data_IF_479288585950
#
_entry.id   IF_479288585950
#
_cell.length_a   1.000
_cell.length_b   1.000
_cell.length_c   1.000
_cell.angle_alpha   90.00
_cell.angle_beta   90.00
_cell.angle_gamma   90.00
#
_symmetry.space_group_name_H-M   'P 1'
#
loop_
_entity.id
_entity.type
_entity.pdbx_description
1 polymer ?
#
# COMPACT_ATOMS: atom_id res chain seq x y z
N UNK A 1 -32.10 5.94 16.81
CA UNK A 1 -31.15 5.36 16.38
C UNK A 1 -29.89 5.52 17.01
N UNK A 2 -29.19 4.62 17.99
CA UNK A 2 -28.23 5.21 18.83
C UNK A 2 -26.80 5.77 17.89
N UNK A 3 -25.82 6.95 18.24
CA UNK A 3 -25.17 7.45 17.51
C UNK A 3 -24.25 6.39 17.38
N UNK A 4 -23.76 5.44 18.00
CA UNK A 4 -22.59 4.45 17.99
C UNK A 4 -23.24 3.66 16.62
N UNK A 5 -24.27 3.38 16.33
CA UNK A 5 -24.88 2.31 15.27
C UNK A 5 -24.29 3.15 14.00
N UNK A 6 -24.87 4.53 13.96
CA UNK A 6 -24.63 5.66 12.61
C UNK A 6 -23.26 5.40 12.36
N UNK A 7 -22.39 5.56 13.41
CA UNK A 7 -20.83 5.82 13.32
C UNK A 7 -20.35 4.47 12.67
N UNK A 8 -20.62 2.88 13.29
CA UNK A 8 -20.32 1.99 12.87
C UNK A 8 -20.45 1.69 11.41
N UNK A 9 -22.05 2.16 11.05
CA UNK A 9 -22.58 2.44 9.48
C UNK A 9 -21.69 2.56 8.82
N UNK A 10 -20.64 4.24 9.16
CA UNK A 10 -20.57 5.10 8.43
C UNK A 10 -18.79 4.62 8.02
N UNK A 11 -18.48 4.23 9.19
CA UNK A 11 -16.91 3.06 9.53
C UNK A 11 -16.69 1.87 8.72
N UNK A 12 -17.77 1.12 8.37
CA UNK A 12 -18.46 0.34 7.23
C UNK A 12 -18.36 0.43 5.65
N UNK A 13 -19.44 1.97 5.47
CA UNK A 13 -19.08 1.88 4.72
C UNK A 13 -17.89 2.50 3.49
N UNK A 14 -17.31 3.23 5.10
CA UNK A 14 -15.66 3.38 4.55
C UNK A 14 -14.78 2.32 4.44
N UNK A 15 -15.10 1.43 5.01
CA UNK A 15 -14.20 0.25 5.26
C UNK A 15 -14.40 -0.92 4.11
N UNK A 16 -15.43 -0.77 3.67
CA UNK A 16 -15.56 -1.52 2.39
C UNK A 16 -14.63 -1.58 1.11
N UNK A 17 -14.90 -0.16 0.78
CA UNK A 17 -14.30 0.21 -0.44
C UNK A 17 -12.72 0.00 -0.43
N UNK A 18 -11.78 0.72 0.82
CA UNK A 18 -10.44 0.47 1.59
C UNK A 18 -10.28 -1.22 1.42
N UNK A 19 -11.10 -2.01 1.55
CA UNK A 19 -10.59 -3.33 2.01
C UNK A 19 -10.63 -4.09 0.31
N UNK A 20 -11.66 -3.64 -0.05
CA UNK A 20 -11.87 -3.92 -1.85
C UNK A 20 -10.44 -3.59 -2.36
N UNK A 21 -9.69 -1.88 -2.06
CA UNK A 21 -8.79 -1.25 -2.55
C UNK A 21 -7.59 -2.15 -2.56
N UNK A 22 -7.22 -2.49 -1.09
CA UNK A 22 -5.89 -3.74 -0.14
C UNK A 22 -6.41 -4.81 -0.97
N UNK A 23 -7.17 -5.61 -1.21
CA UNK A 23 -7.78 -6.72 -1.85
C UNK A 23 -7.32 -6.37 -3.11
N UNK A 24 -7.29 -5.28 -3.66
CA UNK A 24 -6.96 -5.61 -5.61
C UNK A 24 -5.53 -4.99 -5.52
N UNK A 25 -4.55 -4.63 -4.59
CA UNK A 25 -3.39 -4.41 -4.51
C UNK A 25 -2.74 -6.09 -4.07
N UNK A 26 -3.18 -6.86 -3.35
CA UNK A 26 -2.99 -7.99 -2.60
C UNK A 26 -2.97 -8.68 -4.63
N UNK A 27 -4.26 -8.81 -5.07
CA UNK A 27 -4.05 -9.40 -6.37
C UNK A 27 -3.39 -9.11 -7.85
N UNK A 28 -3.03 -7.58 -7.66
CA UNK A 28 -2.01 -7.05 -8.82
C UNK A 28 -0.47 -7.99 -8.13
N UNK A 29 -0.15 -7.88 -6.89
CA UNK A 29 1.02 -8.87 -6.27
C UNK A 29 1.53 -9.93 -6.60
N UNK A 30 0.08 -10.96 -6.14
CA UNK A 30 -0.35 -12.10 -6.58
C UNK A 30 0.37 -12.48 -8.14
N UNK A 31 -0.97 -11.74 -9.05
CA UNK A 31 -0.40 -11.66 -10.28
C UNK A 31 0.68 -11.89 -11.09
N UNK A 32 1.38 -10.61 -10.42
CA UNK A 32 2.87 -10.20 -10.83
C UNK A 32 3.78 -11.53 -10.33
N UNK A 33 3.31 -12.14 -9.35
CA UNK A 33 4.14 -13.15 -8.39
C UNK A 33 4.04 -15.00 -9.43
N UNK A 34 2.55 -15.02 -9.83
CA UNK A 34 2.11 -16.33 -10.40
C UNK A 34 2.80 -16.02 -11.90
N UNK A 35 2.93 -14.64 -12.91
CA UNK A 35 3.06 -14.61 -14.05
C UNK A 35 4.94 -14.47 -14.06
N UNK A 36 5.71 -14.19 -12.81
CA UNK A 36 7.31 -14.63 -13.04
C UNK A 36 7.24 -16.40 -13.35
N UNK A 37 6.54 -17.25 -12.27
CA UNK A 37 6.52 -18.43 -11.90
C UNK A 37 6.44 -19.17 -13.53
N UNK A 38 5.22 -18.54 -14.23
CA UNK A 38 5.40 -19.02 -15.82
C UNK A 38 6.26 -18.76 -16.16
N UNK A 39 7.24 -17.66 -16.45
CA UNK A 39 8.40 -17.39 -17.24
C UNK A 39 9.41 -18.70 -16.77
N UNK A 40 9.72 -19.11 -15.44
CA UNK A 40 10.24 -20.12 -15.28
C UNK A 40 10.95 -19.87 -14.02
N UNK A 41 11.36 -21.20 -13.04
CA UNK A 41 12.09 -21.18 -11.72
C UNK A 41 13.11 -20.28 -11.66
N UNK A 42 14.33 -20.15 -12.70
CA UNK A 42 15.11 -18.90 -12.26
C UNK A 42 14.68 -17.78 -11.90
N UNK A 43 13.47 -17.30 -13.09
CA UNK A 43 13.47 -15.78 -13.18
C UNK A 43 11.98 -15.71 -11.86
N UNK A 44 11.46 -16.74 -11.39
CA UNK A 44 10.65 -16.44 -10.10
C UNK A 44 11.60 -16.25 -8.69
N UNK A 45 12.42 -16.96 -8.62
CA UNK A 45 13.60 -16.76 -7.70
C UNK A 45 14.66 -15.51 -8.00
N UNK A 46 15.16 -15.16 -8.89
CA UNK A 46 15.58 -13.41 -8.86
C UNK A 46 14.56 -12.67 -9.14
N UNK A 47 13.43 -12.49 -8.87
CA UNK A 47 11.90 -11.95 -9.45
C UNK A 47 11.60 -11.92 -7.96
N UNK A 48 11.43 -12.84 -7.17
CA UNK A 48 11.04 -13.36 -5.55
C UNK A 48 12.06 -11.86 -5.21
N UNK A 49 12.83 -12.41 -5.23
CA UNK A 49 14.06 -11.65 -4.24
C UNK A 49 14.29 -10.20 -4.98
N UNK A 50 13.97 -9.59 -5.92
CA UNK A 50 14.16 -8.12 -6.32
C UNK A 50 12.61 -8.03 -5.67
N UNK A 51 11.05 -8.63 -5.99
CA UNK A 51 10.01 -7.99 -5.17
C UNK A 51 10.20 -7.97 -3.72
N UNK A 52 10.62 -8.86 -3.42
CA UNK A 52 11.24 -9.05 -1.56
C UNK A 52 11.53 -7.27 -0.91
N UNK A 53 13.27 -7.62 -1.77
CA UNK A 53 13.59 -6.15 -1.38
C UNK A 53 12.43 -4.81 -1.61
N UNK A 54 12.23 -4.70 -2.79
CA UNK A 54 11.08 -3.91 -3.13
C UNK A 54 9.56 -3.05 -2.01
N UNK A 55 9.46 -4.37 -1.84
CA UNK A 55 8.34 -4.47 -0.55
C UNK A 55 9.06 -3.71 0.71
N UNK A 56 9.92 -4.42 1.04
CA UNK A 56 10.33 -3.63 2.22
C UNK A 56 10.71 -2.58 2.12
N UNK A 57 11.26 -2.17 0.97
CA UNK A 57 11.29 -0.20 0.72
C UNK A 57 9.88 0.34 0.32
N UNK A 58 9.24 -0.33 -0.02
CA UNK A 58 7.76 0.09 -0.70
C UNK A 58 6.50 0.19 1.16
N UNK A 59 6.90 -0.83 1.99
CA UNK A 59 6.67 -0.50 3.25
C UNK A 59 6.78 0.39 3.80
N UNK A 60 7.68 0.69 4.29
CA UNK A 60 8.56 1.88 5.07
C UNK A 60 8.20 3.64 3.99
N UNK A 61 7.67 3.44 2.84
CA UNK A 61 7.36 4.43 2.10
C UNK A 61 5.68 4.58 2.34
N UNK A 62 5.06 3.11 2.11
CA UNK A 62 3.52 3.49 2.25
C UNK A 62 3.38 3.54 4.13
N UNK A 63 4.27 3.54 5.10
CA UNK A 63 4.21 3.76 6.54
C UNK A 63 4.17 5.24 6.76
N UNK A 64 4.97 5.88 5.77
CA UNK A 64 5.44 7.59 5.90
C UNK A 64 4.34 8.02 5.49
N UNK A 65 4.15 7.87 4.29
CA UNK A 65 2.44 8.30 3.19
C UNK A 65 1.26 8.06 4.06
N UNK A 66 1.47 7.02 5.13
CA UNK A 66 0.24 6.88 6.02
C UNK A 66 -0.67 8.03 6.71
N UNK A 67 0.67 9.13 7.12
CA UNK A 67 0.14 10.04 7.76
C UNK A 67 0.18 11.23 7.05
N UNK A 68 -0.11 11.26 5.81
CA UNK A 68 -0.79 12.35 5.17
C UNK A 68 -2.65 12.05 5.22
N UNK A 69 -2.90 11.06 5.00
CA UNK A 69 -4.55 10.58 5.05
C UNK A 69 -4.89 11.40 6.73
N UNK A 70 -4.05 10.43 7.41
CA UNK A 70 -4.65 10.95 9.39
C UNK A 70 -4.04 12.58 9.57
N UNK A 71 -3.60 13.34 8.55
CA UNK A 71 -2.86 14.78 8.95
C UNK A 71 -4.18 15.27 8.03
N UNK A 72 -4.79 14.91 7.18
CA UNK A 72 -5.83 15.32 6.10
C UNK A 72 -7.00 15.22 6.71
N UNK A 73 -7.74 14.30 7.53
CA UNK A 73 -8.47 13.56 8.39
C UNK A 73 -9.04 14.84 9.29
N UNK A 74 -8.21 15.07 10.04
CA UNK A 74 -7.61 16.06 10.68
C UNK A 74 -8.19 17.59 10.42
N UNK A 75 -7.37 17.73 9.36
CA UNK A 75 -7.45 19.55 9.18
C UNK A 75 -8.76 19.61 8.38
N UNK A 76 -9.30 18.49 7.71
CA UNK A 76 -10.58 18.95 7.47
C UNK A 76 -11.90 18.42 8.48
N UNK A 77 -11.62 18.07 9.34
CA UNK A 77 -12.44 17.58 10.30
C UNK A 77 -12.46 19.31 10.85
N UNK A 78 -11.48 19.77 11.29
CA UNK A 78 -11.10 21.44 11.79
C UNK A 78 -11.54 22.60 10.68
N UNK A 79 -12.18 21.93 9.87
CA UNK A 79 -13.23 22.84 8.76
C UNK A 79 -11.55 23.78 7.54
N UNK A 80 -10.44 23.49 7.95
CA UNK A 80 -9.22 24.02 7.55
C UNK A 80 -9.14 23.48 5.64
N UNK A 81 -10.18 23.90 4.96
CA UNK A 81 -9.97 23.72 3.98
C UNK A 81 -8.55 23.88 3.17
N UNK A 82 -8.18 24.52 3.82
CA UNK A 82 -6.55 25.46 2.46
C UNK A 82 -5.58 24.52 3.39
N UNK A 83 -5.53 23.95 4.47
CA UNK A 83 -5.00 23.35 5.39
C UNK A 83 -4.48 22.07 4.80
N UNK A 84 -5.88 21.43 4.75
CA UNK A 84 -6.04 19.91 4.04
C UNK A 84 -5.24 20.19 2.57
N UNK A 85 -5.63 21.19 1.67
CA UNK A 85 -5.00 21.21 0.20
C UNK A 85 -3.40 21.49 0.36
N UNK A 86 -2.78 22.07 0.90
CA UNK A 86 -1.13 22.39 1.12
C UNK A 86 -0.68 20.66 1.85
N UNK A 87 -1.08 20.17 3.33
CA UNK A 87 -0.65 19.07 3.55
C UNK A 87 -1.20 17.61 2.34
N UNK A 88 -1.88 18.14 1.44
CA UNK A 88 -1.71 17.08 0.52
C UNK A 88 -0.88 17.50 -0.85
N UNK A 89 -0.51 18.74 -0.79
CA UNK A 89 0.06 18.99 -2.51
C UNK A 89 1.89 18.76 -1.04
N UNK A 90 2.08 18.57 0.42
CA UNK A 90 3.60 18.21 0.69
C UNK A 90 3.39 17.14 0.48
N UNK A 91 2.28 15.91 0.64
CA UNK A 91 2.37 14.91 0.58
C UNK A 91 2.57 14.49 -0.46
N UNK A 92 2.43 14.77 -1.45
CA UNK A 92 2.84 14.75 -3.24
C UNK A 92 4.60 14.69 -3.26
N UNK A 93 4.74 16.20 -2.68
CA UNK A 93 6.00 16.20 -2.95
C UNK A 93 6.93 15.40 -2.04
N UNK A 94 6.73 15.32 -0.48
CA UNK A 94 7.12 13.87 -0.26
C UNK A 94 7.26 12.62 -1.07
N UNK A 95 5.52 12.30 -1.33
CA UNK A 95 5.70 11.20 -2.29
C UNK A 95 7.02 10.66 -3.71
N UNK A 96 7.03 11.96 -4.39
CA UNK A 96 8.69 12.22 -4.92
C UNK A 96 9.25 12.21 -4.49
N UNK A 97 10.21 13.17 -3.29
CA UNK A 97 11.25 13.05 -2.86
C UNK A 97 11.46 11.50 -2.11
N UNK A 98 10.87 11.01 -2.06
CA UNK A 98 10.78 9.61 -1.24
C UNK A 98 11.09 8.58 -2.62
N UNK A 99 10.23 8.52 -3.30
CA UNK A 99 10.57 7.72 -4.71
C UNK A 99 11.72 7.73 -4.92
N UNK A 100 12.09 9.03 -5.12
CA UNK A 100 13.49 9.56 -5.40
C UNK A 100 14.94 8.52 -4.88
N UNK A 101 14.80 8.81 -3.69
CA UNK A 101 15.73 8.36 -2.69
C UNK A 101 15.69 6.52 -2.59
N UNK A 102 14.20 6.25 -2.63
CA UNK A 102 13.63 4.81 -2.97
C UNK A 102 14.57 4.35 -4.69
N UNK A 103 14.48 4.77 -5.06
CA UNK A 103 14.60 4.53 -6.35
C UNK A 103 16.36 4.74 -6.89
N UNK A 104 16.96 5.39 -6.31
CA UNK A 104 18.78 5.31 -5.73
C UNK A 104 18.85 4.26 -5.14
N UNK A 105 18.52 4.27 -4.05
CA UNK A 105 18.87 3.08 -3.01
C UNK A 105 18.70 1.53 -4.13
N UNK A 106 17.52 1.49 -4.36
CA UNK A 106 17.39 0.43 -5.13
C UNK A 106 18.24 0.21 -6.15
N UNK A 107 18.47 1.18 -7.25
CA UNK A 107 19.93 0.69 -7.96
C UNK A 107 21.00 0.68 -7.30
N UNK A 108 21.60 1.18 -6.54
CA UNK A 108 22.82 0.64 -5.65
C UNK A 108 22.85 -0.62 -4.99
N UNK A 109 21.46 -0.92 -4.88
CA UNK A 109 21.29 -2.26 -4.01
C UNK A 109 22.17 -3.67 -4.77
N UNK A 110 22.59 -3.46 -5.81
CA UNK A 110 23.01 -4.82 -6.65
C UNK A 110 24.69 -5.21 -5.41
N UNK A 111 25.43 -4.61 -5.41
CA UNK A 111 26.75 -4.88 -4.68
C UNK A 111 26.50 -5.56 -3.27
N UNK A 112 25.43 -5.14 -2.95
CA UNK A 112 24.62 -5.30 -1.03
C UNK A 112 24.09 -6.95 -1.11
N UNK A 113 23.47 -6.60 -2.09
CA UNK A 113 22.58 -9.02 -2.57
C UNK A 113 24.11 -9.78 -2.56
N UNK A 114 24.47 -9.05 -3.39
CA UNK A 114 26.03 -10.21 -3.41
C UNK A 114 27.54 -10.58 -2.33
N UNK A 115 27.37 -9.30 -1.55
CA UNK A 115 27.61 -9.09 -0.27
C UNK A 115 26.57 -10.63 0.71
N UNK A 116 25.68 -10.41 0.94
CA UNK A 116 24.62 -10.70 1.47
C UNK A 116 24.59 -13.05 0.83
N UNK A 117 25.73 -13.24 -0.30
CA UNK A 117 25.89 -14.41 -0.53
C UNK A 117 25.06 -14.98 -1.54
N UNK A 118 24.27 -13.87 -1.80
CA UNK A 118 23.10 -14.59 -2.90
C UNK A 118 23.89 -14.93 -4.11
N UNK A 119 23.11 -15.91 -5.03
CA UNK A 119 24.20 -16.72 -6.34
C UNK A 119 23.90 -15.41 -6.96
N UNK A 120 25.40 -15.43 -7.77
CA UNK A 120 25.22 -14.62 -9.13
C UNK A 120 23.94 -14.65 -10.33
N UNK A 121 23.56 -15.32 -10.71
CA UNK A 121 22.60 -15.20 -11.25
C UNK A 121 21.21 -14.77 -11.03
N UNK A 122 20.93 -15.03 -9.74
CA UNK A 122 19.75 -14.73 -9.17
C UNK A 122 19.61 -12.89 -8.89
N UNK A 123 20.59 -12.71 -8.52
CA UNK A 123 21.50 -11.19 -8.42
C UNK A 123 21.33 -10.39 -9.21
N UNK A 124 21.46 -10.81 -10.72
CA UNK A 124 21.11 -10.32 -12.11
C UNK A 124 19.90 -10.02 -12.07
N UNK A 125 19.74 -11.10 -12.33
CA UNK A 125 18.07 -11.28 -12.71
C UNK A 125 17.16 -10.31 -11.63
N UNK A 126 17.65 -10.28 -10.30
CA UNK A 126 16.42 -9.72 -9.49
C UNK A 126 17.29 -7.84 -10.22
N UNK A 127 18.52 -7.90 -10.43
CA UNK A 127 18.54 -6.62 -10.90
C UNK A 127 17.97 -6.07 -12.11
N UNK A 128 18.02 -6.59 -13.28
CA UNK A 128 16.98 -6.29 -14.29
C UNK A 128 16.24 -5.84 -13.74
N UNK A 129 15.43 -6.72 -12.94
CA UNK A 129 13.87 -6.47 -12.46
C UNK A 129 13.78 -4.83 -11.94
N UNK A 130 15.01 -4.45 -10.65
CA UNK A 130 15.22 -3.13 -10.12
C UNK A 130 15.82 -2.15 -10.60
N UNK A 131 16.09 -2.55 -11.89
CA UNK A 131 15.79 -1.09 -13.21
C UNK A 131 14.73 -0.60 -13.24
N UNK A 132 13.32 -1.19 -13.70
CA UNK A 132 11.91 -0.66 -14.20
C UNK A 132 11.29 -0.80 -13.01
N UNK A 133 11.66 -1.58 -11.51
CA UNK A 133 10.27 -1.61 -10.90
C UNK A 133 10.35 -0.23 -9.87
N UNK A 134 11.41 0.40 -9.56
CA UNK A 134 11.23 1.94 -8.69
C UNK A 134 10.94 2.55 -9.66
N UNK A 135 10.71 2.52 -10.76
CA UNK A 135 9.24 3.47 -11.98
C UNK A 135 8.07 3.64 -11.47
N UNK A 136 8.09 2.70 -10.45
CA UNK A 136 6.09 2.37 -9.88
C UNK A 136 6.01 2.99 -8.47
N UNK A 137 7.25 3.04 -7.42
CA UNK A 137 7.06 4.20 -7.07
C UNK A 137 6.56 5.40 -6.89
N UNK A 138 7.01 6.26 -7.78
CA UNK A 138 6.43 7.45 -7.75
C UNK A 138 4.83 7.54 -7.91
N UNK A 139 4.18 6.64 -8.75
CA UNK A 139 3.00 6.31 -9.16
C UNK A 139 2.41 5.85 -7.89
N UNK A 140 2.89 4.78 -7.03
CA UNK A 140 2.40 3.90 -6.31
C UNK A 140 2.37 4.94 -4.90
N UNK A 141 3.89 5.44 -4.41
CA UNK A 141 3.34 6.61 -3.18
C UNK A 141 2.29 8.26 -3.68
N UNK A 142 2.41 8.40 -4.66
CA UNK A 142 1.48 9.28 -5.15
C UNK A 142 -0.56 8.89 -5.04
N UNK A 143 -0.09 7.81 -5.11
CA UNK A 143 -1.86 6.87 -5.33
C UNK A 143 -1.82 6.72 -3.57
N UNK A 144 -0.98 6.50 -3.33
CA UNK A 144 -1.33 6.70 -1.70
C UNK A 144 -1.19 7.82 -0.88
N UNK A 145 -0.83 9.04 -1.58
CA UNK A 145 -1.29 10.35 -1.15
C UNK A 145 -2.82 10.87 -1.12
N UNK A 146 -2.61 10.57 -2.44
CA UNK A 146 -4.32 11.02 -3.42
C UNK A 146 -5.40 10.15 -2.48
N UNK A 147 -5.39 8.57 -2.02
CA UNK A 147 -6.28 7.42 -1.41
C UNK A 147 -6.38 8.52 0.15
N UNK A 148 -5.15 8.56 0.89
CA UNK A 148 -5.41 8.60 1.65
C UNK A 148 -6.29 10.27 2.19
N UNK A 149 -5.88 11.30 1.06
CA UNK A 149 -6.69 12.30 0.80
C UNK A 149 -8.22 12.56 0.43
N UNK A 150 -8.48 11.59 -0.41
CA UNK A 150 -10.06 11.09 -0.84
C UNK A 150 -10.91 10.74 0.45
N UNK A 151 -9.88 9.23 1.03
CA UNK A 151 -10.70 9.04 2.31
C UNK A 151 -10.57 9.63 3.03
N UNK A 152 -9.82 10.43 3.36
CA UNK A 152 -10.25 11.58 4.51
C UNK A 152 -11.24 12.34 4.51
N UNK A 153 -11.68 12.56 3.33
CA UNK A 153 -13.03 13.36 3.22
C UNK A 153 -14.33 12.37 2.69
N UNK A 154 -13.98 11.35 3.14
CA UNK A 154 -15.49 10.48 3.42
C UNK A 154 -15.83 9.88 2.13
N UNK A 155 -15.32 9.68 0.90
CA UNK A 155 -15.21 9.06 -0.42
C UNK A 155 -14.24 8.58 -0.96
N UNK A 156 -14.35 7.42 -0.17
CA UNK A 156 -13.47 5.92 -0.50
C UNK A 156 -13.88 5.24 -2.29
N UNK A 157 -15.17 5.77 -2.33
CA UNK A 157 -15.67 4.84 -3.48
C UNK A 157 -14.58 5.03 -4.93
N UNK A 158 -14.57 6.24 -5.26
CA UNK A 158 -13.29 6.33 -6.03
C UNK A 158 -11.82 5.63 -6.09
N UNK A 159 -11.38 5.16 -5.17
CA UNK A 159 -10.28 4.65 -5.01
C UNK A 159 -10.56 2.83 -4.78
N UNK A 160 -11.74 2.63 -4.54
CA UNK A 160 -12.17 1.09 -4.74
C UNK A 160 -11.96 1.23 -6.51
N UNK A 161 -12.77 1.87 -6.93
CA UNK A 161 -13.12 1.42 -8.67
C UNK A 161 -11.48 1.63 -9.48
N UNK A 162 -11.05 2.07 -8.97
CA UNK A 162 -9.77 2.53 -9.83
C UNK A 162 -8.63 1.41 -9.19
N UNK A 163 -8.91 1.10 -8.23
CA UNK A 163 -7.73 -0.09 -7.80
C UNK A 163 -8.37 -1.69 -8.61
N UNK A 164 -9.65 -1.55 -8.53
CA UNK A 164 -10.10 -2.69 -9.10
C UNK A 164 -9.68 -3.47 -10.42
N UNK A 165 -10.07 -1.83 -11.33
CA UNK A 165 -9.86 -1.26 -12.82
C UNK A 165 -8.15 -1.76 -13.00
N UNK A 166 -7.48 -0.82 -12.13
CA UNK A 166 -5.76 -1.42 -11.94
C UNK A 166 -5.44 -2.78 -12.17
N UNK A 167 -5.68 -3.02 -11.35
CA UNK A 167 -5.55 -5.13 -10.72
C UNK A 167 -6.24 -5.37 -12.60
N UNK A 168 -7.55 -5.27 -12.59
CA UNK A 168 -7.86 -5.88 -13.86
C UNK A 168 -6.79 -5.48 -15.14
N UNK A 169 -6.64 -4.58 -15.15
CA UNK A 169 -4.91 -3.83 -16.26
C UNK A 169 -3.63 -4.25 -16.17
N UNK A 170 -3.34 -4.60 -14.95
CA UNK A 170 -1.73 -5.39 -14.21
C UNK A 170 -1.85 -6.63 -15.40
N UNK A 171 -3.33 -7.45 -15.05
CA UNK A 171 -3.32 -8.95 -15.39
C UNK A 171 -3.17 -8.96 -16.62
N UNK A 172 -4.33 -8.38 -17.49
CA UNK A 172 -4.73 -8.06 -18.91
C UNK A 172 -3.26 -7.45 -19.50
N UNK A 173 -2.56 -6.75 -19.24
CA UNK A 173 -1.28 -6.00 -19.45
C UNK A 173 -0.06 -7.27 -19.68
N UNK A 174 0.47 -7.80 -17.92
CA UNK A 174 1.50 -8.93 -18.04
C UNK A 174 1.11 -9.85 -19.22
N UNK A 175 -0.91 -10.34 -19.13
CA UNK A 175 -0.58 -11.65 -19.75
C UNK A 175 -0.42 -10.91 -21.45
N UNK A 176 -0.35 -10.16 -21.54
CA UNK A 176 -0.55 -9.44 -23.34
C UNK A 176 1.00 -9.16 -23.26
N UNK A 177 1.84 -8.94 -22.45
CA UNK A 177 3.49 -8.97 -22.11
C UNK A 177 4.29 -10.29 -22.62
N UNK A 178 3.22 -11.48 -21.85
CA UNK A 178 4.02 -12.88 -21.48
C UNK A 178 3.65 -13.53 -22.99
N UNK A 179 2.62 -13.44 -23.77
CA UNK A 179 1.56 -13.91 -25.15
C UNK A 179 2.44 -13.00 -26.20
N UNK A 180 3.26 -11.95 -26.15
CA UNK A 180 3.80 -11.11 -27.24
C UNK A 180 2.51 -10.96 -27.92
N UNK A 181 1.72 -10.56 -27.61
CA UNK A 181 0.67 -10.67 -28.59
C UNK A 181 0.42 -9.02 -29.20
N UNK A 182 1.20 -8.04 -28.98
CA UNK A 182 1.71 -6.84 -29.35
C UNK A 182 2.76 -6.83 -30.25
N UNK A 183 3.25 -8.05 -30.76
CA UNK A 183 4.99 -7.86 -31.19
C UNK A 183 6.19 -6.72 -30.49
N UNK A 184 5.84 -6.79 -29.09
CA UNK A 184 6.38 -6.07 -28.01
C UNK A 184 8.17 -7.47 -27.63
N UNK A 185 9.07 -7.24 -27.14
CA UNK A 185 10.32 -7.43 -27.15
C UNK A 185 10.07 -8.63 -25.73
N UNK A 186 10.38 -9.95 -25.59
CA UNK A 186 10.24 -10.69 -24.76
C UNK A 186 11.08 -9.73 -23.48
N UNK A 187 10.40 -8.94 -22.67
CA UNK A 187 11.03 -8.01 -21.75
C UNK A 187 11.72 -9.02 -20.48
N UNK A 188 10.58 -10.41 -20.32
CA UNK A 188 10.69 -11.18 -19.38
C UNK A 188 10.29 -10.53 -17.58
N UNK A 189 11.33 -10.63 -16.61
CA UNK A 189 11.32 -10.03 -15.47
C UNK A 189 10.86 -8.46 -15.63
N UNK A 190 11.86 -7.85 -16.67
CA UNK A 190 11.78 -6.40 -16.66
C UNK A 190 10.49 -5.93 -17.46
N UNK A 191 9.71 -6.66 -17.99
CA UNK A 191 8.80 -6.25 -18.33
C UNK A 191 7.59 -6.06 -17.39
N UNK A 192 7.51 -7.41 -16.30
CA UNK A 192 6.52 -7.23 -15.04
C UNK A 192 6.78 -6.08 -14.43
N UNK A 193 8.45 -5.57 -14.25
CA UNK A 193 8.01 -4.32 -13.39
C UNK A 193 7.94 -3.40 -13.94
N UNK A 194 7.57 -3.17 -15.73
CA UNK A 194 6.78 -2.49 -16.61
C UNK A 194 5.71 -2.22 -16.26
N UNK A 195 5.51 -3.32 -16.95
CA UNK A 195 3.63 -3.13 -16.35
C UNK A 195 3.24 -2.69 -14.85
N UNK A 196 3.76 -3.07 -13.98
CA UNK A 196 3.67 -2.61 -12.95
C UNK A 196 3.68 -1.16 -12.32
N UNK A 197 4.79 -0.70 -13.30
CA UNK A 197 4.92 0.55 -13.08
C UNK A 197 3.89 2.04 -13.45
N UNK A 198 3.72 1.22 -14.77
CA UNK A 198 3.02 1.93 -16.00
C UNK A 198 1.69 1.80 -15.28
N UNK A 199 1.19 0.63 -14.70
CA UNK A 199 -0.46 0.53 -14.18
C UNK A 199 -0.53 1.39 -13.00
N UNK A 200 0.55 1.13 -12.00
CA UNK A 200 0.45 2.39 -10.71
C UNK A 200 0.79 3.76 -11.11
N UNK A 201 1.38 4.35 -11.92
CA UNK A 201 1.49 5.75 -12.60
C UNK A 201 0.16 6.02 -12.90
N UNK A 202 -0.83 4.74 -13.87
CA UNK A 202 -2.10 5.37 -14.56
C UNK A 202 -2.58 5.55 -13.19
N UNK A 203 -2.92 4.77 -12.35
CA UNK A 203 -4.25 4.77 -11.24
C UNK A 203 -3.42 6.08 -10.04
N UNK A 204 -2.61 6.40 -10.21
CA UNK A 204 -2.33 7.92 -9.55
C UNK A 204 -2.86 8.64 -10.34
N UNK A 205 -2.37 8.80 -12.15
CA UNK A 205 -2.99 9.38 -12.47
C UNK A 205 -4.71 9.56 -13.03
N UNK A 206 -5.24 8.64 -13.12
CA UNK A 206 -6.79 8.48 -12.75
C UNK A 206 -7.21 8.99 -11.68
N UNK A 207 -6.70 8.73 -10.61
CA UNK A 207 -7.35 9.64 -9.48
C UNK A 207 -7.06 10.88 -9.31
N UNK A 208 -5.85 11.39 -9.59
CA UNK A 208 -5.62 13.22 -9.79
C UNK A 208 -6.43 13.76 -10.55
N UNK A 209 -6.62 12.96 -11.79
CA UNK A 209 -7.56 13.63 -12.69
C UNK A 209 -8.88 13.52 -12.19
N UNK A 210 -9.18 12.40 -11.71
CA UNK A 210 -10.98 12.48 -11.09
C UNK A 210 -11.08 13.30 -10.07
N UNK A 211 -9.96 13.43 -9.15
CA UNK A 211 -9.76 14.60 -7.87
C UNK A 211 -10.19 15.79 -8.64
N UNK A 212 -9.46 16.09 -9.69
CA UNK A 212 -9.98 17.75 -10.53
C UNK A 212 -11.20 17.68 -11.18
N UNK A 213 -11.78 17.26 -11.81
CA UNK A 213 -12.97 17.07 -12.57
C UNK A 213 -14.13 16.90 -11.58
N UNK A 214 -14.10 16.17 -10.61
CA UNK A 214 -15.37 16.02 -9.30
C UNK A 214 -15.67 16.79 -8.78
N UNK A 215 -16.68 17.94 -8.75
CA UNK A 215 -17.13 19.32 -8.02
C UNK A 215 -17.16 18.94 -6.39
N UNK A 216 -17.19 18.27 -5.70
CA UNK A 216 -17.40 17.90 -4.70
C UNK A 216 -15.73 18.28 -4.34
N UNK A 217 -14.32 17.65 -4.99
CA UNK A 217 -13.57 18.39 -4.78
C UNK A 217 -13.30 19.75 -5.09
N UNK A 218 -13.63 20.50 -5.45
CA UNK A 218 -13.81 21.91 -5.85
C UNK A 218 -13.28 23.38 -4.92
N UNK A 219 -13.68 22.47 -3.92
CA UNK A 219 -12.97 23.08 -2.36
C UNK A 219 -11.92 23.05 -1.56
N UNK A 220 -11.58 22.53 -2.81
CA UNK A 220 -9.82 22.11 -2.53
C UNK A 220 -8.82 22.31 -3.70
N UNK A 221 -8.75 23.50 -3.85
CA UNK A 221 -7.64 23.92 -5.33
C UNK A 221 -6.29 23.28 -5.48
N UNK A 222 -6.36 21.88 -5.45
CA UNK A 222 -4.65 21.27 -5.16
C UNK A 222 -4.21 21.85 -6.29
N UNK A 223 -4.48 21.93 -7.94
CA UNK A 223 -3.96 22.63 -8.67
C UNK A 223 -3.29 24.18 -8.25
N UNK A 224 -3.76 24.72 -7.55
CA UNK A 224 -3.42 26.36 -7.29
C UNK A 224 -2.75 26.24 -6.00
N UNK A 225 -1.57 26.27 -6.09
CA UNK A 225 0.01 26.13 -5.61
C UNK A 225 1.09 25.05 -5.00
N UNK A 226 1.49 24.14 -6.32
CA UNK A 226 2.15 22.99 -6.44
C UNK A 226 3.10 23.63 -6.19
N UNK A 227 3.44 24.99 -6.78
CA UNK A 227 4.77 25.68 -6.36
C UNK A 227 4.97 26.16 -5.10
N UNK A 228 4.43 26.54 -4.18
CA UNK A 228 4.89 27.00 -2.86
C UNK A 228 4.39 25.65 -1.78
N UNK A 229 5.95 25.16 -1.46
CA UNK A 229 6.33 23.91 -0.54
C UNK A 229 6.45 24.29 0.87
N UNK A 230 5.37 24.74 1.42
CA UNK A 230 5.03 24.57 3.20
C UNK A 230 5.90 23.86 3.62
N UNK A 231 7.35 24.12 3.74
CA UNK A 231 8.67 23.32 4.88
C UNK A 231 8.21 23.31 6.16
N UNK A 232 6.72 23.98 7.01
CA UNK A 232 6.07 23.48 7.75
C UNK A 232 5.46 21.68 7.73
N UNK A 233 4.26 22.39 6.88
CA UNK A 233 3.35 20.69 6.60
C UNK A 233 4.12 19.74 6.27
N UNK A 234 5.60 20.11 5.69
CA UNK A 234 6.65 18.67 5.31
C UNK A 234 6.85 18.08 6.61
N UNK A 235 7.44 19.20 7.13
CA UNK A 235 8.06 18.82 8.76
C UNK A 235 7.27 17.87 9.75
N UNK A 236 6.09 18.52 9.91
CA UNK A 236 4.94 17.91 10.13
C UNK A 236 4.73 16.29 9.92
N UNK A 237 4.66 16.47 8.39
CA UNK A 237 4.48 15.00 7.64
C UNK A 237 5.61 14.07 7.81
N UNK A 238 6.52 14.43 8.02
CA UNK A 238 7.61 13.36 8.33
C UNK A 238 7.78 13.31 9.59
N UNK A 239 7.57 14.23 10.94
CA UNK A 239 7.48 13.72 12.28
C UNK A 239 6.14 13.03 12.73
N UNK A 240 5.06 12.92 12.06
CA UNK A 240 4.08 11.70 12.09
C UNK A 240 4.48 10.83 11.25
N UNK A 241 5.03 10.67 10.00
CA UNK A 241 5.16 9.91 9.18
C UNK A 241 6.37 8.35 9.39
N UNK A 242 7.59 9.38 10.05
CA UNK A 242 8.84 9.09 10.18
C UNK A 242 8.86 7.05 10.93
N UNK A 243 7.73 7.80 12.26
CA UNK A 243 7.68 6.99 13.87
C UNK A 243 6.75 5.97 13.02
N UNK A 244 5.68 5.94 12.21
CA UNK A 244 5.12 5.26 11.40
C UNK A 244 5.49 3.92 10.35
N UNK A 245 6.34 4.93 9.69
CA UNK A 245 7.08 4.41 8.84
C UNK A 245 8.05 3.11 9.29
N UNK A 246 8.88 3.60 10.82
CA UNK A 246 9.28 2.57 11.61
C UNK A 246 8.67 2.22 12.14
N UNK A 247 7.28 1.87 12.60
CA UNK A 247 6.48 0.71 13.19
C UNK A 247 6.49 -0.12 11.81
N UNK A 248 5.98 0.49 10.56
CA UNK A 248 5.76 -0.86 9.50
C UNK A 248 7.56 -2.12 9.27
N UNK A 249 8.22 -0.76 9.26
CA UNK A 249 9.77 -1.41 9.04
C UNK A 249 10.33 -2.42 10.04
N UNK A 250 10.10 -2.21 12.00
CA UNK A 250 10.39 -3.12 12.74
C UNK A 250 9.12 -4.05 12.26
N UNK A 251 8.23 -4.49 12.23
CA UNK A 251 6.89 -5.32 11.49
C UNK A 251 7.48 -6.53 10.61
N UNK A 252 7.59 -5.48 9.42
CA UNK A 252 8.25 -6.63 8.36
C UNK A 252 10.05 -7.50 9.24
N UNK A 253 10.47 -6.10 9.46
CA UNK A 253 11.59 -7.02 9.88
C UNK A 253 12.32 -7.78 10.84
N UNK A 254 10.55 -8.16 11.85
CA UNK A 254 11.08 -9.09 12.94
C UNK A 254 9.50 -10.58 12.32
N UNK A 255 8.79 -9.97 10.58
CA UNK A 255 8.50 -11.64 9.99
C UNK A 255 9.53 -12.12 9.28
N UNK A 256 10.70 -11.01 8.67
CA UNK A 256 11.74 -11.39 8.17
C UNK A 256 12.83 -12.28 8.42
N UNK A 257 13.20 -11.75 10.07
CA UNK A 257 13.76 -12.48 11.24
C UNK A 257 13.16 -13.64 11.77
N UNK A 258 11.54 -13.61 11.95
CA UNK A 258 11.15 -15.24 12.38
C UNK A 258 10.74 -16.08 11.21
N UNK A 259 10.62 -16.04 9.39
CA UNK A 259 11.14 -16.35 8.58
C UNK A 259 12.63 -17.03 8.38
N UNK A 260 13.41 -16.48 8.94
CA UNK A 260 14.81 -16.68 8.79
C UNK A 260 15.52 -17.80 9.82
N UNK A 261 14.87 -17.64 11.45
CA UNK A 261 14.49 -18.47 12.22
C UNK A 261 13.66 -20.07 11.72
N UNK A 262 13.09 -19.73 10.99
CA UNK A 262 11.88 -20.84 10.49
C UNK A 262 13.25 -21.54 9.28
N UNK A 263 13.76 -20.68 8.62
CA UNK A 263 14.74 -21.39 7.71
C UNK A 263 16.07 -22.68 7.75
N UNK A 264 16.42 -21.90 9.25
CA UNK A 264 17.35 -22.92 9.70
C UNK A 264 16.78 -24.67 10.39
N UNK A 265 15.29 -24.08 10.60
CA UNK A 265 14.78 -25.64 11.10
C UNK A 265 14.44 -26.95 9.73
N UNK A 266 14.41 -26.47 8.37
CA UNK A 266 14.17 -27.10 7.47
C UNK A 266 13.29 -26.66 6.55
N UNK A 267 13.69 -27.03 5.13
CA UNK A 267 13.31 -26.82 3.83
C UNK A 267 11.88 -27.10 4.03
N UNK A 268 11.20 -28.09 4.29
CA UNK A 268 9.64 -28.57 4.58
C UNK A 268 8.86 -27.36 5.56
N UNK A 269 9.49 -27.28 6.70
CA UNK A 269 8.90 -25.90 7.94
C UNK A 269 8.74 -25.02 6.98
N UNK A 270 9.79 -24.23 6.39
CA UNK A 270 9.84 -22.95 5.83
C UNK A 270 8.57 -22.55 4.04
N UNK A 271 8.74 -24.21 3.90
CA UNK A 271 7.27 -24.04 2.65
C UNK A 271 5.78 -23.72 3.70
N UNK A 272 5.96 -24.65 4.77
CA UNK A 272 4.63 -24.72 5.51
C UNK A 272 4.64 -23.22 5.99
N UNK A 273 5.58 -22.60 6.38
CA UNK A 273 5.49 -20.95 6.71
C UNK A 273 5.16 -20.37 5.95
N UNK A 274 5.44 -20.23 4.82
CA UNK A 274 5.12 -19.48 3.97
C UNK A 274 3.85 -19.58 3.39
N UNK A 275 3.05 -21.08 3.17
CA UNK A 275 2.15 -20.90 2.88
C UNK A 275 0.96 -20.18 3.83
N UNK A 276 1.39 -20.37 4.97
CA UNK A 276 0.21 -20.04 6.26
C UNK A 276 0.62 -18.35 6.22
N UNK A 277 1.92 -17.76 6.08
CA UNK A 277 2.23 -16.63 6.33
C UNK A 277 1.24 -15.88 4.97
N UNK A 278 0.85 -16.23 3.92
CA UNK A 278 0.08 -16.18 2.77
C UNK A 278 -1.50 -15.86 3.02
N UNK A 279 -1.77 -17.17 3.82
CA UNK A 279 -3.46 -16.67 3.91
C UNK A 279 -3.46 -16.09 5.02
N UNK A 280 -2.49 -15.92 6.61
CA UNK A 280 -2.62 -14.95 7.25
C UNK A 280 -2.57 -13.39 6.99
N UNK A 281 -1.84 -13.22 5.27
CA UNK A 281 -1.88 -11.74 4.87
C UNK A 281 -2.80 -11.65 4.29
N UNK A 282 -3.40 -12.93 3.54
CA UNK A 282 -4.92 -12.47 2.58
C UNK A 282 -5.77 -11.75 4.37
N UNK A 283 -6.03 -12.26 4.94
CA UNK A 283 -7.08 -12.10 6.29
C UNK A 283 -6.58 -11.08 7.18
N UNK A 284 -5.32 -10.86 6.87
CA UNK A 284 -4.77 -9.27 7.43
C UNK A 284 -5.61 -7.91 6.75
N UNK A 285 -6.07 -8.01 5.52
CA UNK A 285 -5.93 -6.91 4.63
C UNK A 285 -7.61 -6.62 4.97
N UNK A 286 -8.23 -7.48 5.67
CA UNK A 286 -9.88 -6.92 6.42
C UNK A 286 -9.59 -6.37 6.98
N UNK A 287 -8.78 -6.39 8.22
CA UNK A 287 -8.83 -5.16 9.76
C UNK A 287 -7.80 -4.23 9.19
N UNK A 288 -6.66 -4.51 8.19
CA UNK A 288 -5.86 -3.11 7.82
C UNK A 288 -6.68 -1.74 7.03
N UNK A 289 -7.65 -2.53 6.34
CA UNK A 289 -8.64 -1.58 5.71
C UNK A 289 -9.81 -1.14 6.40
N UNK A 290 -10.33 -1.94 7.60
CA UNK A 290 -10.78 -1.23 8.76
C UNK A 290 -10.24 0.24 9.91
N UNK A 291 -8.93 -0.16 9.69
CA UNK A 291 -8.21 0.46 10.68
C UNK A 291 -7.98 1.87 10.16
N UNK A 292 -7.36 1.70 8.40
CA UNK A 292 -7.38 2.90 8.28
C UNK A 292 -8.93 3.77 7.94
N UNK A 293 -9.80 3.15 7.76
CA UNK A 293 -11.39 3.90 8.22
C UNK A 293 -11.85 4.36 9.70
N UNK A 294 -11.29 3.77 10.22
CA UNK A 294 -11.23 3.74 11.67
C UNK A 294 -10.53 5.46 12.07
N UNK A 295 -9.17 5.20 11.94
CA UNK A 295 -8.15 6.23 11.89
C UNK A 295 -8.67 7.81 11.03
N UNK A 296 -8.99 7.22 10.05
CA UNK A 296 -9.42 8.58 9.47
C UNK A 296 -10.70 9.34 9.94
N UNK A 297 -12.01 8.13 10.51
CA UNK A 297 -12.56 9.24 11.39
C UNK A 297 -12.35 9.73 12.39
N UNK A 298 -11.61 8.84 13.25
CA UNK A 298 -11.01 9.84 15.10
C UNK A 298 -10.42 10.85 14.36
N UNK A 299 -9.31 10.78 13.31
CA UNK A 299 -8.87 11.70 12.66
C UNK A 299 -9.86 13.11 12.52
N UNK A 300 -10.99 12.82 11.96
CA UNK A 300 -12.23 13.93 11.44
C UNK A 300 -12.73 14.54 12.77
N UNK A 301 -13.39 13.35 13.55
CA UNK A 301 -13.85 13.70 15.18
C UNK A 301 -12.70 14.84 15.99
N UNK A 302 -11.74 14.04 15.68
CA UNK A 302 -10.86 15.16 16.56
C UNK A 302 -10.12 16.67 15.83
N UNK A 303 -10.28 16.66 14.77
CA UNK A 303 -10.60 17.94 13.90
C UNK A 303 -11.47 19.31 14.34
N UNK A 304 -13.01 18.08 14.74
CA UNK A 304 -13.99 19.00 14.87
C UNK A 304 -13.72 19.24 16.08
N UNK A 305 -13.27 18.72 16.96
CA UNK A 305 -12.89 18.71 19.08
C UNK A 305 -13.80 18.46 19.23
N UNK A 306 -14.63 17.24 18.81
CA UNK A 306 -15.64 16.33 19.28
C UNK A 306 -14.90 15.19 20.05
N UNK A 307 -13.91 14.96 21.05
CA UNK A 307 -13.71 14.22 22.21
C UNK A 307 -14.10 13.04 22.38
N UNK A 308 -15.74 12.89 22.69
CA UNK A 308 -16.61 12.13 23.15
C UNK A 308 -16.79 11.07 21.81
N UNK A 309 -16.75 11.22 20.21
CA UNK A 309 -17.21 10.92 19.09
C UNK A 309 -15.55 9.79 18.95
N UNK A 310 -14.89 10.76 19.27
CA UNK A 310 -13.02 10.43 19.07
C UNK A 310 -12.64 9.35 20.04
N UNK A 311 -13.55 9.04 21.38
CA UNK A 311 -13.15 7.72 21.95
C UNK A 311 -14.44 6.39 21.91
N UNK A 312 -15.68 7.05 20.96
CA UNK A 312 -16.65 6.55 20.55
C UNK A 312 -16.12 5.27 19.82
N UNK A 313 -15.61 6.07 18.54
CA UNK A 313 -14.96 5.44 17.19
C UNK A 313 -13.21 5.00 17.46
N UNK A 314 -13.20 4.94 18.43
CA UNK A 314 -12.03 4.50 18.72
C UNK A 314 -12.32 3.38 19.75
N UNK A 315 -13.25 2.98 20.87
CA UNK A 315 -13.60 1.81 21.20
C UNK A 315 -14.53 0.99 20.53
N UNK A 316 -15.05 1.66 19.31
CA UNK A 316 -15.87 0.56 18.38
C UNK A 316 -14.58 0.20 17.40
N UNK A 317 -13.94 1.01 16.86
CA UNK A 317 -12.90 0.15 15.96
C UNK A 317 -11.87 -0.76 17.14
N UNK A 318 -11.72 -0.45 17.81
CA UNK A 318 -11.29 -1.74 18.44
C UNK A 318 -11.41 -2.98 19.01
N UNK A 319 -13.52 -2.56 19.63
CA UNK A 319 -14.24 -3.86 19.32
C UNK A 319 -14.45 -4.41 17.97
N UNK A 320 -14.58 -3.44 17.19
CA UNK A 320 -14.68 -4.51 15.72
C UNK A 320 -13.99 -5.07 15.41
N UNK A 321 -12.40 -4.97 15.52
CA UNK A 321 -11.10 -5.24 14.86
C UNK A 321 -10.87 -6.30 15.17
N UNK A 322 -10.83 -6.30 17.46
CA UNK A 322 -10.74 -7.22 18.58
C UNK A 322 -11.93 -8.24 17.50
N UNK A 323 -13.59 -8.21 17.61
CA UNK A 323 -14.12 -8.88 17.10
C UNK A 323 -13.43 -9.81 15.72
N UNK A 324 -13.27 -9.24 14.49
CA UNK A 324 -12.78 -9.44 13.21
C UNK A 324 -11.69 -10.28 13.24
N UNK A 325 -10.94 -10.33 14.12
CA UNK A 325 -9.40 -11.06 14.61
C UNK A 325 -9.99 -12.23 15.84
N UNK A 326 -11.05 -12.13 16.21
CA UNK A 326 -11.31 -13.32 16.98
C UNK A 326 -12.27 -13.85 15.75
N UNK A 327 -12.78 -14.13 15.26
CA UNK A 327 -13.27 -14.34 14.27
C UNK A 327 -12.25 -14.96 13.16
N UNK A 328 -11.43 -14.34 12.73
CA UNK A 328 -10.05 -15.42 12.03
C UNK A 328 -9.16 -15.98 12.87
N UNK A 329 -8.94 -15.88 13.88
CA UNK A 329 -8.49 -16.74 14.80
C UNK A 329 -9.42 -18.03 15.31
N UNK A 330 -10.52 -17.98 15.05
CA UNK A 330 -11.48 -18.90 15.39
C UNK A 330 -11.65 -20.25 14.10
N UNK A 331 -11.61 -19.10 13.58
CA UNK A 331 -11.49 -19.59 11.84
C UNK A 331 -10.02 -20.78 11.55
N UNK A 332 -8.76 -20.29 12.21
CA UNK A 332 -7.70 -20.53 11.69
C UNK A 332 -7.90 -22.18 12.84
N UNK A 333 -8.36 -22.06 14.17
CA UNK A 333 -8.14 -22.94 14.71
C UNK A 333 -9.41 -24.20 14.68
N UNK A 334 -10.93 -23.97 13.88
CA UNK A 334 -11.70 -24.61 13.41
C UNK A 334 -11.44 -25.18 12.10
N UNK A 335 -10.84 -25.00 11.22
CA UNK A 335 -10.51 -25.38 10.19
C UNK A 335 -8.82 -25.24 9.84
N UNK A 336 -8.15 -26.30 10.58
CA UNK A 336 -6.97 -26.42 10.47
C UNK A 336 -6.43 -27.19 9.35
N UNK A 337 -7.40 -27.92 8.39
CA UNK A 337 -7.47 -28.62 7.03
C UNK A 337 -7.87 -28.32 5.81
N UNK A 338 -7.54 -27.04 6.05
CA UNK A 338 -8.18 -25.68 4.29
C UNK A 338 -6.32 -25.38 4.03
N UNK A 339 -5.69 -25.57 5.08
CA UNK A 339 -4.23 -25.13 5.56
C UNK A 339 -3.32 -26.41 5.42
N UNK A 340 -3.58 -27.64 5.35
CA UNK A 340 -2.26 -28.84 4.74
C UNK A 340 -3.10 -29.06 3.94
#
# INVERSE_FOLDING_TARGET
>A
MQPALKELWIILRLAGPLIASQMAHMLMVFTDTVMMGKIGPEALAGGGLGAATYSFVSFFCVGVMAAVGTLVAIRHGAGDTEGATRLTQAGLWLAWGMALVAALLLWNLEPILLQFGQAEANVHMAAQFLITLPFALPGLLSFMALRGFTSALGRAGPVMTISLAGAGANFVLNYAMIHQWLGLPNLGLMGIGLVTAIVTNCMALALALHIKRHPAYAAYPISKGLSKLSRTHLKELWRLGLPIGGTYAVEVGLFTFAAFCMGAMGSTQMAAHQIALQTVSMAFMVPVGMSYAVTMRIGQHYGAGNLLMVRMAGRLGIGFGGCVMLMFGLLFWLAPRVCS
#
